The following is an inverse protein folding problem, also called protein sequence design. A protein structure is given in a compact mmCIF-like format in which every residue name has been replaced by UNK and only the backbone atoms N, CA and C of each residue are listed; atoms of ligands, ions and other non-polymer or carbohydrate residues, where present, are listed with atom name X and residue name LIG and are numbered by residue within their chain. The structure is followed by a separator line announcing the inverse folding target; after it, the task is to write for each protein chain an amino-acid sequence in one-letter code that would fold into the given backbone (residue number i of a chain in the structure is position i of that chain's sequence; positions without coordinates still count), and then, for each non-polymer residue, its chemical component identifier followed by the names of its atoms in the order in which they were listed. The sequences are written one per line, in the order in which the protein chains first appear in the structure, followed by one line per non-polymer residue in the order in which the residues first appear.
data_IF_571228437727
#
_entry.id   IF_571228437727
#
_cell.length_a   1.000
_cell.length_b   1.000
_cell.length_c   1.000
_cell.angle_alpha   90.00
_cell.angle_beta   90.00
_cell.angle_gamma   90.00
#
_symmetry.space_group_name_H-M   'P 1'
#
loop_
_entity.id
_entity.type
_entity.pdbx_description
1 polymer ?
#
# COMPACT_ATOMS: atom_id res chain seq x y z
N UNK A 1 -26.66 -28.48 -7.09
CA UNK A 1 -26.25 -27.48 -7.10
C UNK A 1 -25.07 -26.88 -5.25
N UNK A 2 -25.76 -27.41 -4.35
CA UNK A 2 -25.65 -26.94 -2.40
C UNK A 2 -24.40 -28.13 -2.56
N UNK A 3 -23.85 -29.29 -2.93
CA UNK A 3 -22.92 -29.75 -2.50
C UNK A 3 -22.04 -29.69 -3.06
N UNK A 4 -21.74 -28.62 -4.43
CA UNK A 4 -20.55 -28.35 -5.42
C UNK A 4 -20.13 -27.14 -4.55
N UNK A 5 -20.97 -26.30 -4.06
CA UNK A 5 -20.63 -24.96 -3.36
C UNK A 5 -19.76 -25.19 -2.45
N UNK A 6 -20.60 -26.30 -1.31
CA UNK A 6 -19.44 -26.78 -0.28
C UNK A 6 -17.90 -27.19 -0.53
N UNK A 7 -18.26 -28.02 -1.43
CA UNK A 7 -17.37 -29.12 -1.93
C UNK A 7 -15.90 -27.60 -2.69
N UNK A 8 -16.19 -26.87 -3.00
CA UNK A 8 -15.42 -25.03 -3.38
C UNK A 8 -15.05 -24.73 -2.08
N UNK A 9 -15.44 -24.38 -0.90
CA UNK A 9 -15.92 -23.78 0.34
C UNK A 9 -14.32 -24.40 1.23
N UNK A 10 -15.06 -25.82 0.87
CA UNK A 10 -13.83 -26.85 1.99
C UNK A 10 -12.75 -26.49 1.25
N UNK A 11 -12.43 -27.03 0.00
CA UNK A 11 -11.14 -26.48 -0.81
C UNK A 11 -10.76 -25.21 -0.43
N UNK A 12 -11.29 -24.63 -0.63
CA UNK A 12 -10.80 -23.06 -0.38
C UNK A 12 -10.33 -22.99 1.08
N UNK A 13 -10.76 -23.56 1.96
CA UNK A 13 -10.40 -23.41 3.42
C UNK A 13 -9.14 -24.02 3.76
N UNK A 14 -8.97 -25.70 3.03
CA UNK A 14 -7.93 -26.21 3.08
C UNK A 14 -6.50 -25.65 2.69
N UNK A 15 -6.78 -25.07 1.41
CA UNK A 15 -5.63 -24.52 0.64
C UNK A 15 -5.11 -23.07 1.66
N UNK A 16 -5.98 -22.51 2.12
CA UNK A 16 -5.77 -21.39 3.17
C UNK A 16 -4.96 -21.69 4.19
N UNK A 17 -5.26 -22.82 4.75
CA UNK A 17 -4.68 -23.58 5.72
C UNK A 17 -3.33 -24.12 5.54
N UNK A 18 -3.26 -24.31 4.30
CA UNK A 18 -2.04 -25.50 4.03
C UNK A 18 -1.11 -24.23 3.52
N UNK A 19 -1.47 -22.87 3.01
CA UNK A 19 -0.67 -21.66 2.90
C UNK A 19 -0.63 -21.03 4.64
N UNK A 20 -0.95 -21.15 5.04
CA UNK A 20 -0.85 -20.68 6.56
C UNK A 20 0.21 -21.70 7.15
N UNK A 21 0.03 -23.28 7.14
CA UNK A 21 0.92 -23.74 7.56
C UNK A 21 2.34 -23.89 6.75
N UNK A 22 2.35 -23.77 5.27
CA UNK A 22 3.77 -23.44 4.78
C UNK A 22 4.45 -21.53 4.85
N UNK A 23 3.64 -21.25 5.42
CA UNK A 23 4.33 -19.85 6.33
C UNK A 23 4.68 -19.88 8.03
N UNK A 24 4.11 -21.54 8.25
CA UNK A 24 4.55 -21.34 9.48
C UNK A 24 5.79 -22.66 9.89
N UNK A 25 6.24 -23.46 8.62
CA UNK A 25 7.08 -24.07 8.74
C UNK A 25 8.23 -23.69 8.38
N UNK A 26 8.87 -22.83 8.62
CA UNK A 26 10.46 -22.03 8.49
C UNK A 26 11.11 -22.25 9.53
N UNK A 27 12.09 -23.21 9.08
CA UNK A 27 12.54 -23.59 9.69
C UNK A 27 13.64 -22.25 10.79
N UNK A 28 14.17 -22.48 11.88
CA UNK A 28 13.97 -21.06 13.00
C UNK A 28 15.84 -21.01 13.25
N UNK A 29 16.55 -21.52 12.24
CA UNK A 29 17.86 -21.31 11.59
C UNK A 29 18.51 -20.78 10.43
N UNK A 30 17.46 -20.44 9.60
CA UNK A 30 17.73 -19.01 8.59
C UNK A 30 17.26 -17.96 8.76
N UNK A 31 17.93 -17.02 8.55
CA UNK A 31 17.62 -15.73 8.60
C UNK A 31 16.37 -15.28 7.40
N UNK A 32 15.83 -14.67 7.52
CA UNK A 32 14.16 -14.82 6.69
C UNK A 32 15.21 -13.78 5.43
N UNK A 33 14.19 -14.31 4.13
CA UNK A 33 14.87 -13.54 2.73
C UNK A 33 15.13 -12.14 3.38
N UNK A 34 13.54 -11.76 3.70
CA UNK A 34 13.60 -10.15 3.99
C UNK A 34 14.89 -9.54 5.09
N UNK A 35 15.01 -10.32 6.20
CA UNK A 35 16.09 -10.22 6.98
C UNK A 35 17.86 -10.20 6.40
N UNK A 36 17.79 -10.86 5.31
CA UNK A 36 18.94 -11.11 4.48
C UNK A 36 19.15 -9.56 3.59
N UNK A 37 17.56 -9.06 2.81
CA UNK A 37 17.80 -8.07 2.10
C UNK A 37 17.38 -6.99 2.91
N UNK A 38 17.30 -7.02 3.75
CA UNK A 38 17.32 -5.57 4.60
C UNK A 38 18.48 -5.22 4.94
N UNK A 39 19.24 -5.98 5.73
CA UNK A 39 20.92 -6.59 5.92
C UNK A 39 21.37 -5.65 4.52
N UNK A 40 21.33 -6.52 3.61
CA UNK A 40 22.36 -5.81 1.90
C UNK A 40 22.31 -4.37 2.10
N UNK A 41 20.54 -4.00 1.82
CA UNK A 41 20.27 -2.58 1.57
C UNK A 41 20.83 -1.57 2.71
N UNK A 42 20.90 -1.73 4.29
CA UNK A 42 21.62 -1.08 4.91
C UNK A 42 22.97 -1.01 5.18
N UNK A 43 23.94 -2.02 4.20
CA UNK A 43 25.33 -1.66 4.54
C UNK A 43 25.53 -1.33 3.15
N UNK A 44 24.68 -1.12 2.17
CA UNK A 44 24.60 -0.12 0.78
C UNK A 44 24.54 0.83 0.69
N UNK A 45 24.21 1.54 2.19
CA UNK A 45 23.31 2.82 2.64
C UNK A 45 22.16 3.16 1.04
N UNK A 46 21.14 2.14 1.45
CA UNK A 46 20.37 2.46 0.35
C UNK A 46 18.99 2.55 1.52
N UNK A 47 19.42 2.99 2.10
CA UNK A 47 17.74 3.42 3.70
C UNK A 47 17.92 5.11 3.14
N UNK A 48 16.91 5.91 2.84
CA UNK A 48 15.46 4.97 3.87
C UNK A 48 15.05 3.82 2.57
N UNK A 49 14.36 2.88 2.97
CA UNK A 49 13.51 1.67 2.43
C UNK A 49 11.56 1.87 2.76
N UNK A 50 11.42 1.46 1.60
CA UNK A 50 9.75 1.34 1.77
C UNK A 50 9.71 0.04 1.35
N UNK A 51 9.07 -1.23 2.75
CA UNK A 51 8.83 -2.25 2.31
C UNK A 51 7.06 -2.65 1.96
N UNK A 52 6.76 -2.53 1.14
CA UNK A 52 5.23 -3.03 0.56
C UNK A 52 4.60 -4.38 0.51
N UNK A 53 3.99 -4.43 1.70
CA UNK A 53 2.85 -5.62 1.68
C UNK A 53 1.53 -5.14 1.53
N UNK A 54 0.69 -6.06 1.46
CA UNK A 54 -0.70 -5.90 0.85
C UNK A 54 -2.03 -6.86 1.90
N UNK A 55 -0.60 -6.92 3.16
CA UNK A 55 -1.89 -7.02 4.18
C UNK A 55 -1.29 -6.56 5.63
N UNK A 56 -2.22 -6.26 6.51
CA UNK A 56 -1.60 -5.46 7.57
C UNK A 56 -0.55 -6.37 8.86
N UNK A 57 -1.57 -7.78 8.81
CA UNK A 57 -0.72 -9.21 9.89
C UNK A 57 0.41 -8.54 8.91
N UNK A 58 0.70 -8.85 7.60
CA UNK A 58 1.79 -9.31 7.18
C UNK A 58 3.14 -7.67 7.34
N UNK A 59 2.34 -6.83 7.47
CA UNK A 59 3.96 -5.34 7.32
C UNK A 59 4.19 -5.46 9.47
N UNK A 60 2.93 -6.16 9.98
CA UNK A 60 3.28 -6.13 12.04
C UNK A 60 4.33 -7.41 11.80
N UNK A 61 4.26 -8.38 11.25
CA UNK A 61 4.89 -9.95 11.49
C UNK A 61 6.40 -9.51 10.86
N UNK A 62 6.32 -9.12 9.82
CA UNK A 62 7.74 -8.47 8.97
C UNK A 62 8.41 -7.18 9.74
N UNK A 63 8.15 -6.66 10.68
CA UNK A 63 8.70 -5.58 11.59
C UNK A 63 8.87 -6.49 12.75
N UNK A 64 8.58 -7.07 13.09
CA UNK A 64 8.57 -8.02 14.19
C UNK A 64 10.15 -9.07 14.17
N UNK A 65 10.13 -9.61 13.03
CA UNK A 65 11.41 -10.36 12.35
C UNK A 65 12.07 -9.04 11.96
N UNK A 66 12.51 -7.92 11.71
CA UNK A 66 13.29 -6.97 11.89
C UNK A 66 13.96 -6.55 13.17
N UNK A 67 13.07 -6.84 14.32
CA UNK A 67 13.14 -6.54 15.80
C UNK A 67 14.20 -6.65 16.23
N UNK A 68 15.23 -7.97 16.16
CA UNK A 68 16.82 -7.83 16.21
C UNK A 68 17.65 -6.86 15.88
N UNK A 69 17.52 -5.90 14.84
CA UNK A 69 18.33 -4.91 13.98
C UNK A 69 17.95 -3.57 15.20
N UNK A 70 19.26 -3.04 15.24
CA UNK A 70 18.94 -2.21 15.90
C UNK A 70 19.57 -0.71 14.16
N UNK A 71 18.88 -0.05 14.21
CA UNK A 71 19.60 0.88 12.83
C UNK A 71 20.14 2.24 12.99
N UNK A 72 19.42 2.43 14.49
CA UNK A 72 19.58 4.06 14.97
C UNK A 72 20.61 4.09 16.23
N UNK A 73 21.35 5.27 16.39
CA UNK A 73 22.02 5.61 17.84
C UNK A 73 21.31 5.92 18.89
N UNK A 74 21.90 6.16 19.73
CA UNK A 74 21.00 6.30 20.95
C UNK A 74 20.30 8.30 21.16
N UNK A 75 21.41 9.05 20.23
CA UNK A 75 20.86 10.17 20.37
C UNK A 75 19.50 10.26 18.85
N UNK A 76 19.40 9.71 18.23
CA UNK A 76 18.39 9.49 17.12
C UNK A 76 17.09 8.64 18.29
N UNK A 77 17.74 7.53 18.70
CA UNK A 77 16.58 7.38 19.57
C UNK A 77 15.78 8.01 21.10
N UNK A 78 16.39 8.57 21.61
CA UNK A 78 16.58 10.20 22.16
C UNK A 78 15.34 10.97 21.78
N UNK A 79 15.84 11.50 19.95
CA UNK A 79 15.09 12.55 19.23
C UNK A 79 13.72 11.52 19.28
N UNK A 80 13.55 10.44 18.79
CA UNK A 80 12.78 9.58 18.49
C UNK A 80 11.52 9.51 19.87
N UNK A 81 11.91 9.14 20.93
CA UNK A 81 10.51 9.59 22.11
C UNK A 81 10.78 10.80 22.27
N UNK A 82 11.28 11.93 22.01
CA UNK A 82 10.74 12.97 22.75
C UNK A 82 9.66 13.28 21.44
N UNK A 83 10.03 13.05 20.57
CA UNK A 83 8.98 13.46 19.35
C UNK A 83 7.45 12.45 19.41
N UNK A 84 7.82 11.32 20.05
CA UNK A 84 6.96 10.30 19.99
C UNK A 84 5.95 10.77 21.52
N UNK A 85 6.53 11.21 22.42
CA UNK A 85 5.81 11.31 23.73
C UNK A 85 5.19 12.38 23.47
N UNK A 86 5.74 13.95 23.19
CA UNK A 86 5.38 14.65 22.16
C UNK A 86 3.73 14.89 21.71
N UNK A 87 3.79 13.85 21.13
CA UNK A 87 2.15 13.72 19.92
C UNK A 87 1.35 13.15 21.08
N UNK A 88 1.84 11.63 22.18
CA UNK A 88 1.31 11.13 22.33
C UNK A 88 0.40 11.79 23.84
N UNK A 89 1.35 13.03 24.13
CA UNK A 89 0.62 13.91 25.02
C UNK A 89 -0.89 14.40 24.54
N UNK A 90 -1.17 14.60 23.48
CA UNK A 90 -2.58 14.76 22.92
C UNK A 90 -3.62 13.75 23.11
N UNK A 91 -3.06 12.44 23.94
CA UNK A 91 -4.10 11.18 24.11
C UNK A 91 -4.15 11.27 25.87
N UNK A 92 -5.25 10.65 26.03
CA UNK A 92 -5.91 10.56 27.43
C UNK A 92 -5.05 9.45 28.21
N UNK A 93 -4.87 9.07 29.33
CA UNK A 93 -3.89 8.72 30.25
C UNK A 93 -4.08 7.09 29.95
N UNK A 94 -5.93 6.84 29.66
CA UNK A 94 -5.93 5.31 29.25
C UNK A 94 -5.72 5.02 27.71
N UNK A 95 -5.60 5.88 26.77
CA UNK A 95 -5.15 5.72 25.16
C UNK A 95 -3.90 5.75 25.45
N UNK A 96 -2.80 6.36 26.05
CA UNK A 96 -1.54 5.78 26.40
C UNK A 96 -0.97 4.52 26.60
N UNK A 97 -1.76 4.08 27.42
CA UNK A 97 -1.81 2.28 27.93
C UNK A 97 -1.60 1.13 26.78
N UNK A 98 -2.66 2.11 25.34
CA UNK A 98 -3.32 0.86 24.81
C UNK A 98 -1.71 -0.08 24.26
N UNK A 99 -2.07 -1.08 23.79
CA UNK A 99 -0.86 -1.95 23.37
C UNK A 99 -0.43 -1.87 22.02
N UNK A 100 -1.34 -0.98 21.22
CA UNK A 100 -0.67 -0.38 20.03
C UNK A 100 0.12 0.70 20.25
N UNK A 101 0.12 1.68 20.70
CA UNK A 101 0.91 2.86 21.24
C UNK A 101 2.18 2.12 22.11
N UNK A 102 2.05 1.27 23.01
CA UNK A 102 3.58 0.71 23.77
C UNK A 102 4.11 -0.23 22.71
N UNK A 103 3.40 -1.32 22.27
CA UNK A 103 4.45 -2.06 21.24
C UNK A 103 5.27 -1.40 20.14
N UNK A 104 4.81 -0.52 19.77
CA UNK A 104 5.31 0.51 18.33
C UNK A 104 6.49 1.19 18.91
N UNK A 105 6.72 1.68 20.03
CA UNK A 105 7.76 2.66 20.84
C UNK A 105 9.05 1.76 20.35
N UNK A 106 9.46 0.93 20.97
CA UNK A 106 10.24 -0.02 20.75
C UNK A 106 10.91 -0.52 19.36
N UNK A 107 10.18 -0.72 18.36
CA UNK A 107 10.62 -0.79 16.89
C UNK A 107 10.49 0.61 16.27
N UNK A 108 10.41 1.93 16.83
CA UNK A 108 10.22 2.74 15.78
C UNK A 108 12.12 3.09 16.66
N UNK A 109 12.02 3.11 17.70
CA UNK A 109 13.53 3.60 18.43
C UNK A 109 14.40 2.96 17.70
N UNK A 110 14.16 1.56 16.84
CA UNK A 110 15.45 0.83 16.46
C UNK A 110 15.39 1.39 14.91
N UNK A 111 14.22 2.16 14.68
CA UNK A 111 14.30 2.46 13.32
C UNK A 111 13.40 1.78 12.37
N UNK A 112 12.38 1.44 12.72
CA UNK A 112 11.54 -0.01 11.62
C UNK A 112 10.04 0.85 12.44
N UNK A 113 9.58 1.05 11.50
CA UNK A 113 8.40 1.26 11.03
C UNK A 113 7.48 0.78 10.40
N UNK A 114 5.65 0.79 11.12
CA UNK A 114 5.10 0.13 10.39
C UNK A 114 3.52 1.30 9.96
N UNK A 115 2.92 0.95 8.81
CA UNK A 115 2.09 2.04 8.42
C UNK A 115 1.21 1.27 7.49
N UNK A 116 -0.30 1.41 7.92
CA UNK A 116 -1.37 0.90 7.40
C UNK A 116 -2.60 1.51 8.45
N UNK A 117 -4.63 1.29 7.34
CA UNK A 117 -4.86 1.76 8.00
C UNK A 117 -5.54 1.10 9.25
N UNK A 118 -4.87 -0.34 9.95
CA UNK A 118 -5.13 -0.65 11.06
C UNK A 118 -4.86 0.42 12.94
N UNK A 119 -3.94 1.33 11.81
CA UNK A 119 -3.30 1.90 13.04
C UNK A 119 -4.16 3.40 13.25
N UNK A 120 -4.06 3.95 15.29
CA UNK A 120 -4.81 5.17 15.26
C UNK A 120 -4.21 6.47 14.28
N UNK A 121 -4.86 7.21 14.09
CA UNK A 121 -4.76 8.28 13.11
C UNK A 121 -3.46 9.38 13.77
N UNK A 122 -2.93 9.16 15.45
CA UNK A 122 -2.23 9.77 15.79
C UNK A 122 -1.07 8.97 15.79
N UNK A 123 -0.87 7.76 15.28
CA UNK A 123 0.22 6.73 15.42
C UNK A 123 0.77 6.92 13.73
N UNK A 124 -0.11 6.77 13.12
CA UNK A 124 0.42 7.12 11.35
C UNK A 124 1.01 8.56 11.67
N UNK A 125 0.39 9.56 11.95
CA UNK A 125 1.03 10.60 11.51
C UNK A 125 2.36 10.79 12.59
N UNK A 126 2.53 10.80 13.40
CA UNK A 126 3.57 10.07 14.02
C UNK A 126 4.91 9.46 13.60
N UNK A 127 4.50 8.42 12.23
CA UNK A 127 5.11 7.83 11.51
C UNK A 127 5.61 8.27 10.61
N UNK A 128 5.09 8.95 10.24
CA UNK A 128 4.63 9.82 8.87
C UNK A 128 6.06 11.15 8.75
N UNK A 129 6.08 11.99 10.23
CA UNK A 129 7.11 12.92 10.83
C UNK A 129 8.20 11.75 10.88
N UNK A 130 8.79 11.08 11.61
CA UNK A 130 9.66 10.74 12.40
C UNK A 130 10.65 9.59 10.72
N UNK A 131 9.46 9.28 9.76
CA UNK A 131 10.20 8.41 8.26
C UNK A 131 10.97 10.35 7.33
N UNK A 132 10.08 11.40 7.64
CA UNK A 132 10.68 12.60 6.90
C UNK A 132 12.22 13.40 7.44
N UNK A 133 11.48 12.77 8.91
CA UNK A 133 13.00 13.20 9.51
C UNK A 133 14.19 12.48 9.12
N UNK A 134 14.02 11.32 8.65
CA UNK A 134 15.07 9.99 8.46
C UNK A 134 15.20 9.20 9.40
N UNK A 135 14.59 9.28 10.71
CA UNK A 135 14.72 8.69 11.77
C UNK A 135 13.92 7.12 11.65
N UNK A 136 13.25 6.52 10.56
CA UNK A 136 12.98 5.24 10.41
C UNK A 136 13.58 5.21 8.85
N UNK A 137 14.26 3.84 9.19
CA UNK A 137 15.59 3.69 8.08
C UNK A 137 14.32 2.80 7.31
N UNK A 138 14.05 1.64 7.82
CA UNK A 138 13.05 1.11 7.25
C UNK A 138 11.22 0.55 7.61
N UNK A 139 10.83 1.50 6.59
CA UNK A 139 9.04 1.33 6.81
C UNK A 139 8.52 0.05 6.27
N UNK A 140 7.59 -0.61 7.00
CA UNK A 140 6.38 -1.38 6.50
C UNK A 140 5.10 -1.17 6.31
N UNK A 141 5.01 -0.94 5.13
CA UNK A 141 3.64 0.12 4.26
C UNK A 141 2.89 -1.06 3.99
N UNK A 142 1.11 -0.57 4.11
CA UNK A 142 0.46 -1.15 2.72
C UNK A 142 0.08 0.04 1.85
N UNK A 143 -0.61 -0.34 0.70
CA UNK A 143 -0.13 -0.01 -0.38
C UNK A 143 -0.93 1.70 0.22
N UNK A 144 -1.99 2.15 0.51
CA UNK A 144 -2.48 3.12 1.05
C UNK A 144 -1.21 4.48 1.01
N UNK A 145 -0.41 3.97 1.66
CA UNK A 145 0.99 4.59 2.06
C UNK A 145 1.36 5.65 0.68
N UNK A 146 1.15 4.56 -0.61
CA UNK A 146 1.99 5.44 -1.86
C UNK A 146 0.77 6.01 -2.39
N UNK A 147 -0.27 6.41 -1.58
CA UNK A 147 -1.55 7.45 -1.94
C UNK A 147 -1.17 9.01 -1.00
N UNK A 148 -1.19 9.57 -1.30
CA UNK A 148 -1.82 11.09 -0.88
C UNK A 148 -0.77 11.66 0.18
N UNK A 149 0.36 11.27 -0.34
CA UNK A 149 1.72 11.84 0.76
C UNK A 149 2.84 11.89 0.14
N UNK A 150 3.65 12.79 -0.24
CA UNK A 150 5.05 13.09 -0.37
C UNK A 150 6.49 13.01 0.39
N UNK A 151 6.07 11.17 0.74
CA UNK A 151 7.48 10.77 1.00
C UNK A 151 8.15 9.76 0.49
N UNK A 152 9.43 10.45 -0.45
CA UNK A 152 10.15 9.33 -1.14
C UNK A 152 11.18 9.05 -0.18
N UNK A 153 11.39 7.86 -0.96
CA UNK A 153 12.90 6.80 -0.03
C UNK A 153 13.79 6.25 -1.16
N UNK A 154 15.12 5.97 -0.59
CA UNK A 154 15.64 5.71 -1.92
C UNK A 154 15.41 4.35 -2.56
N UNK A 155 14.84 3.62 -1.58
CA UNK A 155 14.54 1.82 -2.18
C UNK A 155 13.25 1.64 -2.26
N UNK A 156 12.41 1.02 -2.81
CA UNK A 156 11.17 0.56 -1.99
C UNK A 156 11.24 -1.19 -2.75
N UNK A 157 10.57 -2.00 -1.81
CA UNK A 157 10.43 -3.03 -1.88
C UNK A 157 9.14 -3.77 -1.67
N UNK A 158 9.09 -4.34 -2.81
CA UNK A 158 7.94 -5.64 -2.76
C UNK A 158 8.18 -6.67 -2.19
N UNK A 159 7.71 -6.92 -1.29
CA UNK A 159 7.54 -8.13 -0.30
C UNK A 159 6.53 -9.23 -1.20
N UNK A 160 5.48 -8.89 -1.69
CA UNK A 160 4.27 -9.50 -2.05
C UNK A 160 3.97 -8.87 -3.58
N UNK A 161 3.44 -9.48 -4.77
CA UNK A 161 3.05 -8.91 -5.79
C UNK A 161 1.38 -9.07 -6.08
N UNK A 162 0.87 -10.14 -5.35
CA UNK A 162 -0.32 -10.50 -5.35
C UNK A 162 -0.91 -9.95 -4.25
N UNK A 163 -2.34 -9.32 -4.52
CA UNK A 163 -3.47 -8.60 -3.64
C UNK A 163 -4.86 -9.11 -3.57
N UNK A 164 -5.40 -9.15 -2.01
CA UNK A 164 -7.61 -9.28 -2.21
C UNK A 164 -7.67 -7.99 -2.40
N UNK A 165 -8.63 -8.02 -3.32
CA UNK A 165 -9.26 -7.23 -3.95
C UNK A 165 -11.16 -7.51 -3.39
N UNK A 166 -10.64 -8.16 -2.52
CA UNK A 166 -12.72 -8.07 -2.01
C UNK A 166 -13.20 -9.56 -2.63
N UNK A 167 -12.59 -9.98 -3.88
CA UNK A 167 -13.10 -11.38 -4.50
C UNK A 167 -11.96 -12.12 -4.46
N UNK A 168 -11.32 -11.74 -4.84
CA UNK A 168 -9.96 -12.56 -5.59
C UNK A 168 -8.58 -12.30 -4.92
N UNK A 169 -7.65 -13.00 -5.14
CA UNK A 169 -6.20 -12.84 -5.02
C UNK A 169 -5.40 -12.59 -6.35
N UNK A 170 -5.18 -11.17 -7.02
CA UNK A 170 -5.06 -11.09 -7.97
C UNK A 170 -3.51 -10.18 -8.04
N UNK A 171 -2.78 -10.23 -8.91
CA UNK A 171 -1.53 -9.08 -9.21
C UNK A 171 -1.52 -8.00 -9.28
N UNK A 172 -1.19 -6.98 -8.92
CA UNK A 172 -1.33 -5.96 -8.65
C UNK A 172 -0.89 -5.12 -10.43
N UNK A 173 -2.06 -4.38 -10.22
CA UNK A 173 -1.88 -3.60 -11.59
C UNK A 173 -0.79 -2.82 -12.01
N UNK A 174 -0.49 -2.17 -13.32
CA UNK A 174 0.74 -1.39 -13.81
C UNK A 174 0.58 -0.11 -13.00
N UNK A 175 -0.60 0.53 -13.32
CA UNK A 175 -1.01 1.38 -12.23
C UNK A 175 -0.65 1.20 -11.27
N UNK A 176 -0.85 0.19 -9.98
CA UNK A 176 -0.52 0.56 -8.77
C UNK A 176 1.03 -0.29 -8.51
N UNK A 177 1.59 -0.57 -9.20
CA UNK A 177 3.31 -0.60 -9.37
C UNK A 177 4.00 0.87 -9.75
N UNK A 178 3.28 1.00 -10.41
CA UNK A 178 4.37 2.71 -11.15
C UNK A 178 3.70 3.12 -10.07
N UNK A 179 2.67 3.34 -9.29
CA UNK A 179 2.62 4.62 -8.24
C UNK A 179 3.15 4.10 -6.59
N UNK A 180 3.66 2.64 -6.67
CA UNK A 180 4.06 2.24 -5.43
C UNK A 180 5.90 2.76 -5.09
N UNK A 181 6.28 1.90 -6.93
CA UNK A 181 7.62 2.04 -7.53
C UNK A 181 7.70 3.28 -7.34
N UNK A 182 7.07 4.20 -7.92
CA UNK A 182 7.51 5.87 -7.84
C UNK A 182 8.42 6.65 -6.77
N UNK A 183 7.98 6.23 -5.72
CA UNK A 183 8.38 6.18 -4.53
C UNK A 183 9.67 5.98 -4.23
N UNK A 184 9.96 5.59 -4.98
CA UNK A 184 11.74 5.04 -5.14
C UNK A 184 12.18 6.27 -5.54
N UNK A 185 13.34 6.44 -5.32
CA UNK A 185 14.21 7.84 -5.28
C UNK A 185 13.72 9.28 -4.74
N UNK A 186 14.71 10.04 -4.10
CA UNK A 186 14.77 11.38 -3.39
C UNK A 186 15.39 12.63 -4.37
N UNK A 187 14.42 13.27 -5.07
CA UNK A 187 14.94 14.65 -6.25
C UNK A 187 15.97 15.29 -5.47
N UNK A 188 16.78 15.35 -5.93
CA UNK A 188 18.04 16.08 -5.58
C UNK A 188 18.89 15.39 -3.88
N UNK A 189 18.25 14.30 -3.81
CA UNK A 189 19.47 13.31 -3.03
C UNK A 189 20.18 12.57 -3.66
N UNK A 190 19.18 11.46 -3.98
CA UNK A 190 19.43 10.29 -4.99
C UNK A 190 19.99 9.93 -6.34
N UNK A 191 21.09 9.45 -7.09
CA UNK A 191 21.30 9.42 -8.02
C UNK A 191 20.28 9.14 -8.86
N UNK A 192 19.85 7.74 -8.13
CA UNK A 192 19.34 7.08 -8.88
C UNK A 192 18.02 6.30 -7.43
N UNK A 193 16.42 6.10 -7.68
CA UNK A 193 15.82 5.19 -7.45
C UNK A 193 15.79 3.85 -7.47
N UNK A 194 15.80 2.56 -6.29
CA UNK A 194 16.13 1.25 -6.73
C UNK A 194 14.88 0.61 -6.27
N UNK A 195 14.11 -0.03 -7.05
CA UNK A 195 13.03 -0.81 -6.65
C UNK A 195 13.44 -2.49 -6.88
N UNK A 196 12.86 -2.82 -5.83
CA UNK A 196 13.09 -4.66 -5.21
C UNK A 196 11.99 -5.24 -5.74
N UNK A 197 11.44 -6.64 -6.60
CA UNK A 197 10.51 -7.15 -6.45
C UNK A 197 11.09 -8.57 -5.86
N UNK A 198 10.23 -9.27 -4.29
CA UNK A 198 10.50 -10.04 -4.37
C UNK A 198 8.86 -11.14 -4.78
N UNK A 199 9.84 -12.36 -5.84
CA UNK A 199 8.70 -13.03 -6.41
C UNK A 199 9.46 -14.05 -5.78
N UNK A 200 7.83 -14.81 -5.79
CA UNK A 200 7.88 -16.59 -6.00
C UNK A 200 8.09 -17.45 -7.29
N UNK A 201 8.75 -18.66 -7.53
CA UNK A 201 8.12 -19.29 -8.83
C UNK A 201 6.98 -19.42 -9.63
N UNK A 202 5.72 -18.93 -8.89
CA UNK A 202 4.46 -18.91 -9.73
C UNK A 202 4.34 -17.62 -9.80
N UNK A 203 5.33 -16.86 -10.11
CA UNK A 203 5.01 -15.76 -11.10
C UNK A 203 5.50 -15.90 -13.06
N UNK A 204 4.60 -15.94 -13.52
CA UNK A 204 5.17 -16.11 -15.32
C UNK A 204 5.76 -14.62 -15.72
N UNK A 205 6.47 -14.92 -16.76
CA UNK A 205 7.24 -13.83 -17.14
C UNK A 205 6.60 -13.01 -17.83
N UNK A 206 5.67 -13.03 -18.70
CA UNK A 206 4.60 -12.51 -19.33
C UNK A 206 4.23 -11.64 -18.21
N UNK A 207 3.46 -11.96 -17.38
CA UNK A 207 2.80 -11.14 -16.30
C UNK A 207 3.77 -10.31 -15.62
N UNK A 208 4.75 -10.24 -15.46
CA UNK A 208 6.06 -9.57 -14.60
C UNK A 208 6.38 -8.61 -15.99
N UNK A 209 6.31 -8.90 -16.83
CA UNK A 209 6.53 -8.25 -18.51
C UNK A 209 5.25 -6.70 -18.16
N UNK A 210 3.85 -7.46 -18.30
CA UNK A 210 2.75 -6.62 -17.94
C UNK A 210 2.87 -5.50 -16.80
N UNK A 211 3.29 -5.86 -15.74
CA UNK A 211 3.19 -5.06 -14.54
C UNK A 211 4.48 -4.13 -14.73
N UNK A 212 5.41 -4.34 -14.83
CA UNK A 212 6.34 -3.79 -15.29
C UNK A 212 6.57 -2.38 -16.20
N UNK A 213 6.39 -3.01 -17.32
CA UNK A 213 6.15 -2.34 -18.32
C UNK A 213 4.86 -1.70 -18.82
N UNK A 214 3.71 -2.14 -18.06
CA UNK A 214 2.40 -1.75 -19.12
C UNK A 214 2.57 -0.35 -18.49
N UNK A 215 1.23 0.50 -19.11
CA UNK A 215 1.22 1.51 -19.35
C UNK A 215 -0.08 1.92 -17.47
N UNK A 216 -0.07 3.27 -17.46
CA UNK A 216 -0.64 3.84 -16.78
C UNK A 216 -2.23 3.44 -16.75
N UNK A 217 -3.46 3.23 -15.43
CA UNK A 217 -4.71 2.63 -15.48
C UNK A 217 -5.05 3.87 -16.34
N UNK A 218 -6.01 3.86 -17.09
CA UNK A 218 -7.35 4.61 -17.92
C UNK A 218 -7.97 5.31 -16.29
N UNK A 219 -8.15 6.66 -16.41
CA UNK A 219 -9.34 7.00 -15.62
C UNK A 219 -10.66 6.99 -16.46
N UNK A 220 -11.42 6.09 -15.41
CA UNK A 220 -12.75 5.66 -15.73
C UNK A 220 -13.61 6.32 -14.98
N UNK A 221 -15.01 6.99 -15.13
CA UNK A 221 -15.84 7.51 -14.36
C UNK A 221 -16.52 6.11 -13.48
N UNK A 222 -16.78 6.44 -12.32
CA UNK A 222 -17.18 5.74 -11.26
C UNK A 222 -18.59 6.28 -10.80
N UNK A 223 -18.85 6.92 -11.69
CA UNK A 223 -20.50 8.28 -11.15
C UNK A 223 -21.65 6.83 -11.26
N UNK A 224 -22.23 7.02 -10.24
CA UNK A 224 -23.64 6.62 -9.66
C UNK A 224 -24.33 7.38 -9.32
N UNK A 225 -25.72 7.37 -9.65
CA UNK A 225 -27.10 8.16 -9.07
C UNK A 225 -27.01 7.69 -7.42
N UNK A 226 -27.47 8.64 -6.58
CA UNK A 226 -27.66 8.19 -5.10
C UNK A 226 -28.73 8.66 -4.33
N UNK A 227 -29.85 8.12 -4.23
CA UNK A 227 -31.32 9.30 -3.40
C UNK A 227 -30.72 9.91 -2.59
N UNK A 228 -29.32 10.63 -2.04
CA UNK A 228 -28.78 11.60 -1.61
C UNK A 228 -28.57 12.58 -2.14
N UNK A 229 -28.23 12.14 -3.49
CA UNK A 229 -27.62 13.18 -4.53
C UNK A 229 -28.97 13.28 -5.05
N UNK A 230 -30.35 13.17 -5.58
CA UNK A 230 -31.03 13.48 -6.08
C UNK A 230 -31.63 14.33 -5.14
N UNK A 231 -32.00 14.04 -3.85
CA UNK A 231 -32.66 14.67 -2.60
C UNK A 231 -31.85 15.93 -2.58
N UNK A 232 -30.68 16.38 -2.32
CA UNK A 232 -30.25 17.31 -2.62
C UNK A 232 -30.44 18.18 -3.48
N UNK A 233 -30.35 17.76 -4.35
CA UNK A 233 -30.69 18.59 -5.94
C UNK A 233 -31.91 18.82 -6.00
N UNK A 234 -33.04 18.22 -5.56
CA UNK A 234 -34.39 18.68 -5.42
C UNK A 234 -34.75 19.60 -4.10
N UNK A 235 -33.72 19.45 -3.21
CA UNK A 235 -34.03 20.93 -2.32
C UNK A 235 -33.50 21.66 -2.51
N UNK A 236 -32.46 22.15 -3.82
CA UNK A 236 -31.84 23.10 -4.04
C UNK A 236 -32.84 24.13 -5.08
N UNK A 237 -32.95 24.90 -5.05
CA UNK A 237 -33.91 26.06 -6.41
C UNK A 237 -33.38 26.10 -7.31
N UNK A 238 -32.62 26.02 -7.38
CA UNK A 238 -31.93 26.11 -8.76
C UNK A 238 -31.55 24.95 -9.34
N UNK A 239 -31.83 23.28 -8.52
CA UNK A 239 -31.05 21.92 -8.58
C UNK A 239 -31.99 21.43 -9.54
N UNK A 240 -31.60 20.76 -10.99
CA UNK A 240 -31.87 20.51 -11.79
C UNK A 240 -31.37 19.18 -12.08
N UNK A 241 -31.40 18.17 -11.69
CA UNK A 241 -31.27 16.49 -11.77
C UNK A 241 -30.81 16.14 -13.12
N UNK A 242 -31.46 17.07 -14.38
CA UNK A 242 -31.27 16.25 -15.32
C UNK A 242 -30.42 16.75 -15.80
N UNK A 243 -30.01 18.20 -15.65
CA UNK A 243 -28.65 19.07 -16.16
C UNK A 243 -27.37 18.29 -15.22
N UNK A 244 -28.06 17.77 -14.34
CA UNK A 244 -27.06 16.95 -13.51
C UNK A 244 -26.53 16.29 -14.40
N UNK A 245 -27.17 15.30 -14.88
CA UNK A 245 -26.99 14.02 -15.90
C UNK A 245 -26.66 14.13 -17.09
N UNK A 246 -26.70 15.33 -17.59
CA UNK A 246 -25.77 15.72 -19.47
C UNK A 246 -24.52 15.96 -19.28
N UNK A 247 -23.76 16.43 -18.52
CA UNK A 247 -22.32 16.60 -18.61
C UNK A 247 -21.27 15.62 -18.00
N UNK A 248 -21.97 14.65 -17.39
CA UNK A 248 -20.76 13.31 -16.54
C UNK A 248 -19.91 12.75 -17.65
N UNK A 249 -18.75 12.45 -16.87
CA UNK A 249 -17.53 11.70 -17.57
C UNK A 249 -18.04 10.47 -18.48
N UNK A 250 -18.74 9.90 -18.23
CA UNK A 250 -19.55 8.73 -18.92
C UNK A 250 -20.11 8.91 -19.75
N UNK A 251 -21.25 10.22 -20.28
CA UNK A 251 -21.58 10.50 -21.05
C UNK A 251 -20.35 11.27 -21.87
N UNK A 252 -19.61 12.01 -21.76
CA UNK A 252 -18.53 12.56 -22.60
C UNK A 252 -18.04 11.38 -23.28
N UNK A 253 -17.76 9.98 -22.56
CA UNK A 253 -16.84 8.92 -23.17
C UNK A 253 -17.43 8.66 -24.51
N UNK A 254 -19.12 8.40 -24.04
CA UNK A 254 -20.11 7.94 -24.77
C UNK A 254 -20.34 9.06 -26.12
N UNK A 255 -19.97 9.82 -25.91
CA UNK A 255 -20.07 10.87 -26.81
C UNK A 255 -18.98 11.31 -27.42
N UNK A 256 -17.84 11.38 -27.31
CA UNK A 256 -16.49 11.26 -27.50
C UNK A 256 -15.95 9.96 -28.59
N UNK A 257 -17.02 8.36 -27.91
CA UNK A 257 -16.39 7.46 -29.07
C UNK A 257 -17.59 7.34 -30.16
N UNK A 258 -18.69 8.16 -29.66
CA UNK A 258 -19.91 8.26 -31.00
C UNK A 258 -19.17 8.83 -31.95
N UNK A 259 -18.45 10.04 -31.61
CA UNK A 259 -17.96 11.22 -32.85
C UNK A 259 -16.80 10.49 -33.46
N UNK A 260 -15.98 9.58 -33.18
CA UNK A 260 -14.86 8.75 -33.25
C UNK A 260 -15.31 7.78 -34.35
N UNK A 261 -16.31 6.87 -34.06
CA UNK A 261 -16.95 5.95 -35.00
C UNK A 261 -17.65 6.76 -35.82
N UNK A 262 -18.45 8.25 -36.14
CA UNK A 262 -18.90 8.83 -37.19
C UNK A 262 -18.24 9.44 -38.31
N UNK A 263 -16.76 9.66 -37.21
CA UNK A 263 -15.66 10.20 -38.34
C UNK A 263 -14.77 9.35 -39.34
N UNK A 264 -14.82 8.04 -38.34
CA UNK A 264 -14.34 6.79 -39.00
C UNK A 264 -15.23 6.36 -40.18
N UNK A 265 -16.86 6.62 -40.19
CA UNK A 265 -17.72 6.28 -41.01
C UNK A 265 -17.87 7.21 -42.36
N UNK A 266 -17.31 8.67 -42.24
CA UNK A 266 -17.14 9.16 -42.84
C UNK A 266 -15.79 9.13 -44.08
N UNK A 267 -14.66 8.97 -43.87
CA UNK A 267 -13.68 8.47 -44.54
C UNK A 267 -13.55 7.44 -45.32
N UNK A 268 -14.54 6.53 -45.21
CA UNK A 268 -15.18 5.45 -45.67
C UNK A 268 -16.22 5.46 -47.12
N UNK A 269 -16.04 6.73 -47.69
CA UNK A 269 -16.62 7.27 -48.61
C UNK A 269 -16.15 8.19 -49.68
#
# INVERSE_FOLDING_TARGET
MLLFRERKQIKKKRDIEKWQKALLEGNPSEDSDIFKLVKMLIQRQYDPVILFSFSKRECEFLALQMAKMDLNDDQEKTNIETIFWCAMDLLSDDDKKLPQVSNILPLLKRGIGVHHSGLLPILKEVIEILFQEGLIKCLFATETFSIGLNMPAKTVVFTNVRKFDGDKFRWITSGEYIQMSGRAGRRGIDQRGICILMIDEKMEPSTAKMMLKGSADCLNSAFHLSYNMLLNQLRCEDGDPEKLLRPHFTSFKLIVLFLILRNKQRNWK
#
